data_IF_023978781578
#
_entry.id   IF_023978781578
#
_cell.length_a   1.000
_cell.length_b   1.000
_cell.length_c   1.000
_cell.angle_alpha   90.00
_cell.angle_beta   90.00
_cell.angle_gamma   90.00
#
_symmetry.space_group_name_H-M   'P 1'
#
loop_
_entity.id
_entity.type
_entity.pdbx_description
1 polymer ?
#
# COMPACT_ATOMS: atom_id res chain seq x y z
N UNK A 1 -8.96 -12.85 -13.64
CA UNK A 1 -9.69 -11.80 -13.94
C UNK A 1 -10.76 -11.56 -13.45
N UNK A 2 -10.79 -10.62 -11.95
CA UNK A 2 -12.28 -10.86 -11.17
C UNK A 2 -12.38 -9.63 -10.23
N UNK A 3 -12.26 -8.61 -11.11
CA UNK A 3 -12.00 -7.11 -10.80
C UNK A 3 -13.00 -6.34 -11.57
N UNK A 4 -14.00 -5.61 -11.12
CA UNK A 4 -15.13 -4.88 -12.05
C UNK A 4 -14.55 -3.12 -11.72
N UNK A 5 -13.51 -2.42 -12.46
CA UNK A 5 -13.40 -1.56 -11.95
C UNK A 5 -14.55 -0.04 -12.18
N UNK A 6 -15.82 -0.61 -12.94
CA UNK A 6 -16.73 0.18 -13.06
C UNK A 6 -17.71 0.17 -12.18
N UNK A 7 -17.78 -0.77 -10.70
CA UNK A 7 -18.36 -0.68 -9.94
C UNK A 7 -18.56 0.28 -9.22
N UNK A 8 -19.15 0.95 -8.24
CA UNK A 8 -19.36 2.17 -7.52
C UNK A 8 -18.33 1.91 -6.34
N UNK A 9 -17.23 3.14 -6.08
CA UNK A 9 -16.28 2.74 -5.33
C UNK A 9 -15.00 1.74 -5.63
N UNK A 10 -15.35 0.98 -6.81
CA UNK A 10 -13.89 -0.44 -6.76
C UNK A 10 -12.86 0.21 -7.32
N UNK A 11 -12.82 1.72 -8.41
CA UNK A 11 -11.47 2.20 -8.49
C UNK A 11 -11.64 3.55 -8.97
N UNK A 12 -10.01 4.15 -8.51
CA UNK A 12 -9.64 5.28 -8.63
C UNK A 12 -10.78 6.43 -9.87
N UNK A 13 -11.30 7.16 -9.05
CA UNK A 13 -12.06 7.91 -9.73
C UNK A 13 -11.30 9.06 -10.95
N UNK A 14 -9.93 9.29 -10.50
CA UNK A 14 -9.36 10.47 -11.27
C UNK A 14 -8.20 9.83 -12.32
N UNK A 15 -8.69 8.03 -12.02
CA UNK A 15 -8.18 6.78 -13.24
C UNK A 15 -9.38 6.85 -14.09
N UNK A 16 -10.41 6.62 -13.55
CA UNK A 16 -11.64 6.48 -14.29
C UNK A 16 -11.89 7.64 -15.57
N UNK A 17 -11.49 9.10 -15.43
CA UNK A 17 -11.78 9.84 -16.05
C UNK A 17 -10.91 9.98 -17.46
N UNK A 18 -9.75 9.42 -16.55
CA UNK A 18 -8.19 9.19 -17.68
C UNK A 18 -8.40 7.85 -18.53
N UNK A 19 -9.42 6.85 -18.15
CA UNK A 19 -9.32 5.26 -18.57
C UNK A 19 -10.55 6.00 -19.60
N UNK A 20 -11.40 6.89 -19.58
CA UNK A 20 -12.74 6.67 -20.66
C UNK A 20 -12.07 7.73 -21.66
N UNK A 21 -10.86 8.22 -22.06
CA UNK A 21 -10.04 8.39 -23.22
C UNK A 21 -9.71 6.97 -23.92
N UNK A 22 -10.33 6.58 -24.56
CA UNK A 22 -9.94 5.60 -24.93
C UNK A 22 -7.88 5.45 -26.19
N UNK A 23 -7.54 6.80 -25.67
CA UNK A 23 -6.46 7.09 -26.08
C UNK A 23 -5.45 5.80 -25.66
N UNK A 24 -4.65 5.20 -26.89
CA UNK A 24 -3.33 4.49 -26.71
C UNK A 24 -3.67 3.04 -26.39
N UNK A 25 -4.71 2.40 -26.71
CA UNK A 25 -4.84 0.91 -26.82
C UNK A 25 -4.34 0.82 -27.99
N UNK A 26 -2.62 0.77 -28.34
CA UNK A 26 -2.03 0.06 -29.38
C UNK A 26 -2.15 -1.58 -29.49
N UNK A 27 -1.54 -2.39 -30.90
CA UNK A 27 -1.67 -3.21 -30.42
C UNK A 27 0.04 -4.10 -29.48
N UNK A 28 0.43 -3.11 -29.37
CA UNK A 28 1.89 -3.07 -28.93
C UNK A 28 1.62 -2.67 -26.66
N UNK A 29 1.69 -2.03 -27.29
CA UNK A 29 0.28 -1.61 -25.28
C UNK A 29 0.10 -2.76 -24.55
N UNK A 30 -1.03 -3.43 -25.56
CA UNK A 30 -1.96 -4.62 -25.38
C UNK A 30 -0.78 -6.17 -24.91
N UNK A 31 0.07 -6.03 -26.01
CA UNK A 31 1.03 -6.91 -25.97
C UNK A 31 1.75 -7.15 -25.03
N UNK A 32 2.26 -5.59 -24.26
CA UNK A 32 3.22 -5.36 -23.16
C UNK A 32 2.15 -6.15 -21.75
N UNK A 33 0.82 -5.36 -21.80
CA UNK A 33 0.24 -5.56 -20.75
C UNK A 33 -0.07 -7.15 -20.60
N UNK A 34 -0.18 -7.95 -21.63
CA UNK A 34 -0.25 -9.42 -21.57
C UNK A 34 0.72 -9.90 -21.14
N UNK A 35 2.14 -9.50 -21.13
CA UNK A 35 3.30 -10.23 -20.69
C UNK A 35 3.42 -9.72 -18.93
N UNK A 36 3.07 -8.62 -18.60
CA UNK A 36 2.95 -8.17 -17.37
C UNK A 36 1.52 -9.23 -16.62
N UNK A 37 0.87 -9.63 -16.95
CA UNK A 37 -0.32 -10.72 -16.53
C UNK A 37 0.38 -11.94 -16.48
N UNK A 38 0.98 -12.33 -17.61
CA UNK A 38 1.62 -13.61 -17.36
C UNK A 38 2.51 -13.46 -16.95
N UNK A 39 4.14 -12.85 -16.72
CA UNK A 39 4.47 -12.92 -15.68
C UNK A 39 4.36 -13.35 -14.23
N UNK A 40 3.40 -12.35 -13.55
CA UNK A 40 2.58 -12.22 -12.56
C UNK A 40 1.90 -13.69 -12.12
N UNK A 41 1.49 -14.50 -13.23
CA UNK A 41 0.36 -15.59 -12.89
C UNK A 41 1.69 -16.66 -13.04
N UNK A 42 2.75 -16.79 -13.81
CA UNK A 42 3.34 -17.92 -14.24
C UNK A 42 5.48 -18.15 -13.70
N UNK A 43 5.78 -16.44 -13.54
CA UNK A 43 6.77 -16.33 -13.59
C UNK A 43 7.78 -15.96 -12.61
N UNK A 44 6.71 -14.61 -11.65
CA UNK A 44 6.77 -13.93 -10.66
C UNK A 44 5.84 -14.57 -9.64
N UNK A 45 6.92 -15.24 -8.51
CA UNK A 45 5.95 -15.32 -7.33
C UNK A 45 5.78 -14.16 -6.48
N UNK A 46 5.37 -13.12 -6.42
CA UNK A 46 4.75 -12.50 -5.40
C UNK A 46 4.58 -13.25 -4.29
N UNK A 47 5.03 -12.21 -2.78
CA UNK A 47 5.26 -12.39 -1.65
C UNK A 47 3.94 -13.01 -1.34
N UNK A 48 3.91 -13.77 -0.35
CA UNK A 48 2.14 -14.50 0.07
C UNK A 48 2.60 -14.83 1.42
N UNK A 49 3.20 -14.25 2.04
CA UNK A 49 3.74 -15.03 3.48
C UNK A 49 2.94 -14.29 4.56
N UNK A 50 3.06 -15.31 5.76
CA UNK A 50 2.42 -14.16 6.62
C UNK A 50 2.81 -12.95 7.45
N UNK A 51 4.12 -13.24 7.14
CA UNK A 51 4.98 -11.65 7.14
C UNK A 51 4.92 -10.28 6.27
N UNK A 52 4.35 -10.52 5.43
CA UNK A 52 4.02 -10.01 3.78
C UNK A 52 3.66 -10.34 2.61
N UNK A 53 2.41 -10.06 2.25
CA UNK A 53 1.41 -10.34 1.40
C UNK A 53 1.59 -9.08 0.16
N UNK A 54 1.23 -9.62 -1.07
CA UNK A 54 0.69 -8.91 -2.36
C UNK A 54 0.03 -9.35 -3.04
N UNK A 55 -1.41 -8.96 -3.70
CA UNK A 55 -2.33 -9.94 -4.11
C UNK A 55 -2.73 -8.42 -5.28
N UNK A 56 -2.52 -9.02 -6.60
CA UNK A 56 -3.04 -7.89 -7.36
C UNK A 56 -4.37 -8.65 -8.17
N UNK A 57 -5.04 -8.01 -8.80
CA UNK A 57 -6.11 -8.09 -9.76
C UNK A 57 -6.15 -6.95 -10.91
N UNK A 58 -6.38 -7.49 -11.70
CA UNK A 58 -6.22 -7.02 -13.27
C UNK A 58 -7.87 -6.74 -13.53
N UNK A 59 -8.70 -5.95 -14.10
CA UNK A 59 -9.92 -5.42 -14.55
C UNK A 59 -10.76 -6.44 -15.35
N UNK A 60 -11.51 -6.72 -15.41
CA UNK A 60 -12.27 -8.09 -16.29
C UNK A 60 -12.29 -7.78 -17.83
N UNK A 61 -12.65 -6.50 -18.32
CA UNK A 61 -12.38 -6.33 -19.15
C UNK A 61 -11.30 -5.21 -20.03
N UNK A 62 -11.01 -5.11 -19.28
CA UNK A 62 -9.44 -3.81 -19.49
C UNK A 62 -7.97 -4.45 -18.67
N UNK A 63 -6.47 -4.74 -19.11
CA UNK A 63 -5.88 -5.09 -18.72
C UNK A 63 -5.20 -3.58 -18.30
N UNK A 64 -5.15 -2.79 -18.41
CA UNK A 64 -4.90 -1.48 -18.60
C UNK A 64 -5.28 -0.76 -17.14
N UNK A 65 -5.88 -1.34 -16.12
CA UNK A 65 -6.45 -1.01 -14.44
C UNK A 65 -6.32 -2.39 -13.95
N UNK A 66 -5.74 -1.92 -13.21
CA UNK A 66 -4.91 -2.91 -11.70
C UNK A 66 -4.98 -2.42 -10.93
N UNK A 67 -5.57 -3.03 -9.80
CA UNK A 67 -5.95 -3.26 -8.24
C UNK A 67 -4.83 -4.22 -7.43
N UNK A 68 -3.93 -3.56 -6.33
CA UNK A 68 -3.12 -4.06 -5.38
C UNK A 68 -3.79 -3.92 -3.87
N UNK A 69 -3.68 -4.86 -3.53
CA UNK A 69 -3.55 -5.34 -2.17
C UNK A 69 -2.28 -5.56 -1.41
N UNK A 70 -1.81 -4.40 -0.78
CA UNK A 70 -0.26 -4.81 -0.05
C UNK A 70 -0.48 -5.11 1.35
N UNK A 71 -0.03 -6.32 1.68
CA UNK A 71 -0.23 -6.26 3.55
C UNK A 71 0.91 -5.61 4.30
N UNK A 72 1.03 -5.00 5.26
CA UNK A 72 2.27 -4.39 5.81
C UNK A 72 3.19 -5.56 6.02
N UNK A 73 4.46 -4.95 6.05
CA UNK A 73 5.55 -6.10 6.06
C UNK A 73 5.76 -6.12 8.17
N UNK A 74 5.82 -7.09 8.49
CA UNK A 74 6.52 -7.74 10.05
C UNK A 74 7.75 -6.83 10.44
N UNK A 75 7.54 -6.73 11.52
CA UNK A 75 8.43 -5.47 12.70
C UNK A 75 8.56 -3.88 11.96
N UNK A 76 7.24 -3.88 10.95
CA UNK A 76 6.86 -2.54 10.97
C UNK A 76 6.11 -2.29 11.33
N UNK A 77 5.55 -0.61 11.57
CA UNK A 77 4.00 0.37 11.78
C UNK A 77 3.08 -0.24 10.69
N UNK A 78 3.17 -0.14 9.66
CA UNK A 78 2.30 -1.24 8.74
C UNK A 78 1.65 -2.58 9.26
N UNK A 79 2.65 -3.23 10.37
CA UNK A 79 2.35 -4.80 10.15
C UNK A 79 0.95 -4.88 10.19
N UNK A 80 0.64 -6.14 9.18
CA UNK A 80 -0.71 -6.75 9.30
C UNK A 80 -1.85 -5.95 8.83
N UNK A 81 -1.55 -4.89 8.35
CA UNK A 81 -2.96 -3.57 7.57
C UNK A 81 -2.92 -3.88 5.82
N UNK A 82 -4.15 -3.82 5.39
CA UNK A 82 -3.82 -4.02 4.21
C UNK A 82 -4.30 -2.47 3.68
N UNK A 83 -3.38 -2.48 2.54
CA UNK A 83 -3.15 -1.41 1.98
C UNK A 83 -3.57 -1.29 0.37
N UNK A 84 -4.41 -0.63 -0.19
CA UNK A 84 -5.11 -0.63 -1.38
C UNK A 84 -4.27 0.43 -2.31
N UNK A 85 -4.01 -0.24 -3.38
CA UNK A 85 -3.79 0.64 -4.88
C UNK A 85 -4.39 0.14 -6.07
N UNK A 86 -4.74 1.26 -7.03
CA UNK A 86 -5.08 1.27 -8.01
C UNK A 86 -3.93 1.66 -8.70
N UNK A 87 -3.84 1.12 -10.07
CA UNK A 87 -3.10 1.15 -11.26
C UNK A 87 -3.70 1.71 -12.32
N UNK A 88 -3.66 2.50 -13.72
CA UNK A 88 -3.83 3.38 -14.46
C UNK A 88 -2.42 3.11 -15.70
N UNK A 89 -2.84 2.34 -16.95
CA UNK A 89 -1.40 2.09 -17.55
C UNK A 89 -1.80 3.38 -18.97
N UNK A 90 -1.39 4.17 -18.94
CA UNK A 90 -1.40 5.07 -19.74
C UNK A 90 -1.47 4.71 -21.23
N UNK A 91 -1.87 5.70 -22.29
CA UNK A 91 -1.75 5.47 -23.71
C UNK A 91 -0.28 5.62 -24.38
N UNK A 92 0.74 5.82 -23.69
CA UNK A 92 2.38 6.06 -23.95
C UNK A 92 2.72 4.53 -23.65
N UNK A 93 2.48 3.78 -22.38
CA UNK A 93 3.17 2.93 -21.63
C UNK A 93 3.18 1.57 -22.64
N UNK A 94 4.78 0.68 -22.70
CA UNK A 94 5.07 1.16 -21.51
C UNK A 94 6.45 2.50 -21.75
N UNK A 95 6.31 3.26 -22.76
CA UNK A 95 7.27 4.39 -22.58
C UNK A 95 7.00 5.05 -21.70
N UNK A 96 5.96 5.43 -20.89
CA UNK A 96 5.85 5.89 -19.39
C UNK A 96 5.58 5.11 -18.40
N UNK A 97 5.75 5.54 -17.72
CA UNK A 97 5.41 4.80 -16.27
C UNK A 97 3.92 4.50 -16.02
N UNK A 98 3.17 3.15 -15.44
CA UNK A 98 1.96 3.39 -14.95
C UNK A 98 1.84 4.35 -13.71
N UNK A 99 0.62 5.15 -13.98
CA UNK A 99 -0.15 5.47 -12.83
C UNK A 99 -0.11 5.01 -11.50
N UNK A 100 0.05 5.30 -10.22
CA UNK A 100 -0.60 4.72 -8.73
C UNK A 100 -1.14 5.59 -8.06
N UNK A 101 -2.23 5.24 -6.97
CA UNK A 101 -2.57 5.66 -6.24
C UNK A 101 -2.77 4.95 -4.95
N UNK A 102 -2.58 5.05 -4.09
CA UNK A 102 -3.22 4.59 -3.04
C UNK A 102 -4.71 5.27 -1.76
N UNK A 103 -5.40 4.61 -2.27
CA UNK A 103 -7.10 4.48 -1.89
C UNK A 103 -7.25 4.30 -0.11
N UNK A 104 -5.92 3.80 0.31
CA UNK A 104 -6.44 3.47 1.92
C UNK A 104 -5.44 4.69 2.49
N UNK A 105 -6.12 5.82 2.54
CA UNK A 105 -5.78 7.41 3.06
C UNK A 105 -6.60 7.89 4.24
N UNK A 106 -7.73 6.78 4.65
CA UNK A 106 -8.56 7.13 5.18
C UNK A 106 -9.73 8.54 4.83
N UNK A 107 -9.88 8.41 3.31
CA UNK A 107 -10.51 9.96 3.15
C UNK A 107 -9.34 10.90 3.21
N UNK A 108 -7.94 10.79 3.02
CA UNK A 108 -7.50 12.42 3.26
C UNK A 108 -6.86 12.75 4.46
N UNK A 109 -6.90 11.66 5.12
CA UNK A 109 -7.14 12.10 6.63
C UNK A 109 -5.70 11.79 7.20
N UNK A 110 -5.20 10.68 6.37
CA UNK A 110 -3.77 9.66 6.82
C UNK A 110 -2.71 9.97 5.96
N UNK A 111 -1.24 10.12 6.10
CA UNK A 111 -0.18 10.57 5.46
C UNK A 111 0.29 9.28 5.89
N UNK A 112 0.00 8.13 5.18
CA UNK A 112 0.99 7.18 5.49
C UNK A 112 2.45 6.97 5.41
N UNK A 113 3.32 7.43 4.91
CA UNK A 113 4.54 7.69 4.43
C UNK A 113 4.75 8.82 4.40
N UNK A 114 6.28 9.10 4.10
CA UNK A 114 7.14 10.42 3.39
C UNK A 114 6.15 10.45 1.71
N UNK A 115 6.48 9.02 1.21
CA UNK A 115 6.61 9.35 0.15
C UNK A 115 4.63 8.27 -0.70
N UNK A 116 3.81 8.37 0.69
CA UNK A 116 2.40 7.56 0.93
C UNK A 116 1.77 9.18 1.30
N UNK A 117 1.40 10.27 0.33
CA UNK A 117 0.19 11.23 1.04
C UNK A 117 -0.89 11.01 1.37
N UNK A 118 -1.58 11.93 2.00
CA UNK A 118 -2.93 12.04 1.98
C UNK A 118 -3.58 11.81 1.40
N UNK A 119 -3.81 12.83 0.33
CA UNK A 119 -4.26 12.43 -1.65
C UNK A 119 -3.92 11.46 -2.21
N UNK A 120 -3.49 10.42 -1.33
CA UNK A 120 -2.86 9.35 -1.97
C UNK A 120 -2.01 9.15 -3.17
N UNK A 121 -1.27 10.24 -3.64
CA UNK A 121 0.55 10.13 -3.89
C UNK A 121 0.92 9.31 -3.58
N UNK A 122 1.82 8.82 -4.50
CA UNK A 122 2.74 7.74 -3.85
C UNK A 122 4.06 8.22 -5.25
N UNK A 123 5.45 8.70 -4.21
CA UNK A 123 6.51 8.59 -4.51
C UNK A 123 7.48 7.35 -4.70
N UNK A 124 8.06 7.21 -6.37
CA UNK A 124 9.06 5.93 -6.42
C UNK A 124 9.33 6.39 -7.79
N UNK A 125 10.63 6.23 -7.57
CA UNK A 125 11.54 6.97 -9.13
C UNK A 125 10.98 5.68 -10.15
N UNK A 126 10.90 4.80 -10.01
CA UNK A 126 9.69 3.99 -11.10
C UNK A 126 8.45 4.42 -11.57
N UNK A 127 7.95 5.26 -10.73
CA UNK A 127 6.98 5.88 -10.97
C UNK A 127 7.14 7.25 -11.83
N UNK A 128 8.27 7.81 -11.57
CA UNK A 128 8.97 9.22 -11.50
C UNK A 128 8.06 10.54 -11.45
N UNK A 129 8.01 10.10 -9.70
CA UNK A 129 7.31 11.14 -8.94
C UNK A 129 8.17 10.69 -7.48
N UNK A 130 9.13 10.42 -7.59
CA UNK A 130 10.95 11.23 -6.59
C UNK A 130 11.61 10.67 -7.53
N UNK A 131 12.83 11.72 -6.92
CA UNK A 131 14.09 11.48 -7.85
C UNK A 131 15.02 10.35 -7.32
N UNK A 132 15.12 9.37 -8.79
CA UNK A 132 16.04 8.66 -8.49
C UNK A 132 17.24 9.00 -8.45
N UNK A 133 18.74 8.45 -7.39
CA UNK A 133 19.93 8.62 -7.69
C UNK A 133 20.66 8.24 -8.85
N UNK A 134 20.12 6.91 -9.70
CA UNK A 134 20.82 7.11 -10.67
C UNK A 134 19.79 6.48 -11.83
N UNK A 135 20.12 6.75 -12.95
CA UNK A 135 18.90 6.31 -14.12
C UNK A 135 18.38 4.84 -14.46
N UNK A 136 19.38 4.01 -13.54
CA UNK A 136 18.73 2.26 -13.52
C UNK A 136 17.30 2.54 -12.44
N UNK A 137 17.11 3.47 -12.00
CA UNK A 137 16.42 3.77 -10.61
C UNK A 137 15.09 4.35 -11.34
N UNK A 138 14.80 4.97 -12.10
CA UNK A 138 13.86 5.29 -12.84
C UNK A 138 13.12 4.36 -13.98
N UNK A 139 12.09 4.64 -14.28
CA UNK A 139 11.38 3.31 -14.86
C UNK A 139 12.25 3.05 -16.39
N UNK A 140 12.24 2.32 -16.94
CA UNK A 140 13.26 1.64 -17.83
C UNK A 140 11.84 1.05 -18.69
N UNK A 141 11.32 1.34 -20.05
CA UNK A 141 10.42 0.92 -20.83
C UNK A 141 10.75 -0.97 -21.17
N UNK A 142 12.08 -1.21 -20.77
CA UNK A 142 12.56 -2.43 -21.73
C UNK A 142 12.65 -3.71 -20.46
N UNK A 143 13.05 -2.55 -19.03
CA UNK A 143 13.44 -3.67 -17.76
C UNK A 143 12.32 -3.75 -16.79
N UNK A 144 11.91 -2.26 -16.41
CA UNK A 144 10.85 -1.93 -15.27
C UNK A 144 9.69 -2.94 -15.46
N UNK A 145 8.95 -3.37 -14.18
CA UNK A 145 7.72 -3.88 -14.29
C UNK A 145 6.54 -3.83 -13.19
N UNK A 146 5.58 -3.76 -13.38
CA UNK A 146 4.53 -3.94 -12.09
C UNK A 146 4.79 -4.21 -10.74
N UNK A 147 5.97 -5.62 -10.83
CA UNK A 147 6.56 -6.47 -10.04
C UNK A 147 7.37 -5.37 -9.23
N UNK A 148 8.43 -5.18 -9.83
CA UNK A 148 9.48 -4.07 -9.34
C UNK A 148 9.07 -3.06 -8.64
N UNK A 149 7.57 -2.07 -9.01
CA UNK A 149 6.88 -1.43 -8.24
C UNK A 149 6.35 -1.50 -6.89
N UNK A 150 5.99 -2.51 -6.70
CA UNK A 150 4.90 -3.48 -5.59
C UNK A 150 6.17 -3.58 -4.53
N UNK A 151 6.98 -4.26 -4.97
CA UNK A 151 8.13 -4.64 -4.50
C UNK A 151 8.84 -3.88 -3.87
N UNK A 152 8.95 -2.61 -4.97
CA UNK A 152 9.91 -1.38 -3.84
C UNK A 152 9.08 -0.99 -2.60
N UNK A 153 8.06 -0.14 -3.26
CA UNK A 153 6.62 -0.04 -1.77
C UNK A 153 6.66 -0.96 -0.65
N UNK A 154 6.43 -2.05 -1.05
CA UNK A 154 7.00 -3.10 0.27
C UNK A 154 8.18 -3.34 0.97
N UNK A 155 9.07 -3.04 0.00
CA UNK A 155 10.64 -2.95 0.86
C UNK A 155 11.71 -1.60 0.86
N UNK A 156 10.98 -0.48 0.58
CA UNK A 156 11.99 0.43 0.78
C UNK A 156 11.03 1.16 1.18
N UNK A 157 9.22 1.38 1.24
CA UNK A 157 8.35 2.41 2.03
C UNK A 157 7.83 1.84 3.01
N UNK A 158 7.08 0.83 3.38
CA UNK A 158 6.60 -0.20 4.19
C UNK A 158 7.53 -0.16 5.50
N UNK A 159 8.60 0.62 5.84
CA UNK A 159 10.04 0.12 6.70
C UNK A 159 10.17 -0.14 7.90
N UNK A 160 10.62 -0.23 8.78
CA UNK A 160 10.57 0.01 10.65
C UNK A 160 10.12 1.53 10.95
N UNK A 161 11.67 2.39 10.20
CA UNK A 161 11.33 3.55 10.89
C UNK A 161 11.42 4.47 9.54
N UNK A 162 10.04 4.58 9.34
CA UNK A 162 9.62 5.41 8.18
C UNK A 162 9.57 6.95 8.06
N UNK A 163 9.53 7.04 9.45
CA UNK A 163 9.98 8.86 9.54
C UNK A 163 11.13 9.36 8.56
N UNK A 164 12.59 8.14 8.74
CA UNK A 164 13.75 8.29 8.06
C UNK A 164 13.47 8.53 6.16
N UNK A 165 12.59 8.02 5.72
CA UNK A 165 12.26 8.38 4.04
C UNK A 165 11.64 9.82 3.98
N UNK A 166 11.65 10.89 4.98
CA UNK A 166 11.62 11.98 4.82
C UNK A 166 13.39 12.64 4.17
N UNK A 167 13.26 13.72 3.18
CA UNK A 167 14.24 13.75 2.91
C UNK A 167 15.28 14.90 4.12
N UNK A 168 16.28 14.65 3.89
CA UNK A 168 17.52 15.82 5.02
C UNK A 168 17.42 15.35 6.40
N UNK A 169 16.61 14.01 6.77
CA UNK A 169 16.48 14.00 8.38
C UNK A 169 17.36 12.38 8.94
N UNK A 170 18.34 11.97 7.58
CA UNK A 170 19.18 11.13 7.43
C UNK A 170 20.28 10.97 8.57
N UNK A 171 20.76 12.26 8.87
CA UNK A 171 21.77 12.39 9.71
C UNK A 171 21.02 12.62 10.97
N UNK A 172 20.42 12.09 11.19
CA UNK A 172 19.26 11.87 13.02
C UNK A 172 19.02 10.63 13.25
N UNK A 173 19.12 9.66 12.50
CA UNK A 173 19.05 8.19 12.53
C UNK A 173 19.68 7.65 13.87
N UNK A 174 21.08 8.10 14.29
CA UNK A 174 21.61 7.58 15.57
C UNK A 174 21.56 8.27 16.30
N UNK A 175 20.80 9.45 16.62
CA UNK A 175 20.62 10.45 17.34
C UNK A 175 18.89 10.16 18.53
N UNK A 176 18.95 10.22 19.83
CA UNK A 176 17.94 10.16 20.45
C UNK A 176 16.82 11.17 20.11
N UNK A 177 17.50 12.08 19.51
CA UNK A 177 16.04 12.89 18.82
C UNK A 177 15.42 12.66 17.70
N UNK A 178 16.14 12.00 16.71
CA UNK A 178 15.60 11.04 15.65
C UNK A 178 14.97 9.99 16.14
N UNK A 179 15.29 9.38 17.18
CA UNK A 179 14.98 8.12 17.71
C UNK A 179 13.32 8.48 18.06
N UNK A 180 13.53 9.48 19.00
CA UNK A 180 11.92 10.38 19.42
C UNK A 180 10.78 10.74 18.66
N UNK A 181 11.93 11.36 17.61
CA UNK A 181 10.37 11.75 16.58
C UNK A 181 10.45 10.47 15.31
N UNK A 182 10.85 8.95 15.62
CA UNK A 182 10.23 7.80 14.80
C UNK A 182 9.83 7.34 15.99
N UNK A 183 9.69 7.15 16.80
CA UNK A 183 8.69 6.45 18.09
C UNK A 183 7.56 7.15 17.73
N UNK A 184 7.78 8.51 18.03
CA UNK A 184 6.38 9.84 17.53
C UNK A 184 5.45 9.60 16.01
N UNK A 185 6.01 9.43 15.06
CA UNK A 185 6.02 9.16 14.31
C UNK A 185 5.27 7.37 14.00
N UNK A 186 6.11 6.54 14.44
CA UNK A 186 4.96 5.24 14.14
C UNK A 186 3.92 4.42 15.16
N UNK A 187 3.72 6.08 15.88
CA UNK A 187 2.69 6.07 17.39
C UNK A 187 1.63 6.29 16.47
N UNK A 188 1.49 7.79 15.33
CA UNK A 188 0.45 7.97 14.82
C UNK A 188 0.05 6.78 13.52
N UNK A 189 1.45 6.31 12.92
CA UNK A 189 1.43 5.42 12.08
C UNK A 189 0.28 4.19 12.17
N UNK A 190 0.88 3.65 13.36
CA UNK A 190 0.12 2.27 13.92
C UNK A 190 -1.27 2.75 14.25
N UNK A 191 -1.62 4.06 14.67
CA UNK A 191 -2.91 4.35 15.05
C UNK A 191 -3.74 4.52 13.56
N UNK A 192 -3.14 4.94 12.52
CA UNK A 192 -3.71 5.05 10.85
C UNK A 192 -3.89 3.45 10.74
N UNK A 193 -2.75 3.22 10.88
CA UNK A 193 -2.69 1.45 10.42
C UNK A 193 -3.96 0.85 10.60
N UNK A 194 -4.05 0.84 11.73
CA UNK A 194 -5.35 0.43 13.10
C UNK A 194 -6.70 0.73 12.35
N UNK A 195 -6.82 1.94 12.58
CA UNK A 195 -8.35 3.03 12.01
C UNK A 195 -8.08 2.20 10.55
N UNK A 196 -7.64 2.69 9.81
CA UNK A 196 -7.49 2.37 8.04
C UNK A 196 -7.53 1.20 6.79
N UNK A 197 -6.34 0.62 7.56
CA UNK A 197 -5.85 -0.44 6.99
C UNK A 197 -6.22 -1.68 7.72
N UNK A 198 -6.92 -1.43 8.70
CA UNK A 198 -7.08 -2.84 8.92
C UNK A 198 -8.58 -2.78 9.55
N UNK A 199 -9.50 -1.86 10.29
CA UNK A 199 -10.75 -2.18 11.11
C UNK A 199 -11.58 -1.31 9.41
N UNK A 200 -11.02 -0.24 8.95
CA UNK A 200 -11.87 0.62 7.48
C UNK A 200 -11.83 -0.87 6.63
N UNK A 201 -11.07 -1.52 6.02
CA UNK A 201 -10.79 -2.39 5.32
C UNK A 201 -11.60 -3.69 5.24
N UNK A 202 -11.39 -3.89 7.22
CA UNK A 202 -12.15 -5.09 7.34
C UNK A 202 -13.54 -5.19 7.00
N UNK A 203 -14.06 -3.98 7.69
CA UNK A 203 -15.65 -3.58 7.70
C UNK A 203 -16.06 -3.84 5.93
N UNK A 204 -15.18 -2.58 5.09
CA UNK A 204 -15.69 -2.20 4.01
C UNK A 204 -14.52 -2.92 2.67
N UNK A 205 -14.21 -4.13 2.61
CA UNK A 205 -13.12 -4.49 1.79
C UNK A 205 -13.77 -4.22 0.51
N UNK A 206 -12.30 -4.16 -0.28
CA UNK A 206 -11.98 -3.42 -1.50
C UNK A 206 -13.17 -4.90 -2.64
N UNK A 207 -13.86 -3.85 -3.39
CA UNK A 207 -14.46 -5.26 -4.05
C UNK A 207 -13.41 -6.02 -5.12
N UNK A 208 -13.58 -7.45 -4.76
CA UNK A 208 -12.85 -8.64 -5.60
C UNK A 208 -12.03 -9.21 -4.32
N UNK A 209 -11.36 -8.53 -3.49
CA UNK A 209 -10.83 -8.62 -2.22
C UNK A 209 -11.61 -9.38 -1.21
N UNK A 210 -12.80 -8.96 -1.16
CA UNK A 210 -13.76 -9.64 -0.12
C UNK A 210 -13.05 -10.85 1.08
N UNK A 211 -12.46 -12.07 0.18
CA UNK A 211 -12.15 -13.35 0.72
C UNK A 211 -10.71 -13.31 0.81
N UNK A 212 -9.54 -12.49 0.16
CA UNK A 212 -8.79 -12.09 0.80
C UNK A 212 -8.33 -11.51 2.14
N UNK A 213 -8.77 -10.10 2.04
CA UNK A 213 -9.32 -9.36 3.52
C UNK A 213 -9.70 -10.14 4.85
N UNK A 214 -10.80 -10.80 4.60
CA UNK A 214 -11.30 -11.96 5.16
C UNK A 214 -9.94 -12.75 5.61
N UNK A 215 -9.92 -13.68 4.92
CA UNK A 215 -8.68 -14.26 5.40
C UNK A 215 -7.62 -14.14 6.30
N UNK A 216 -7.05 -13.31 5.19
CA UNK A 216 -5.94 -12.26 6.13
C UNK A 216 -6.25 -11.98 7.37
N UNK A 217 -7.18 -11.23 8.01
CA UNK A 217 -7.54 -11.00 9.01
C UNK A 217 -7.77 -12.27 10.05
N UNK A 218 -8.26 -13.55 9.40
CA UNK A 218 -8.57 -14.12 10.36
C UNK A 218 -7.12 -15.84 10.34
N UNK A 219 -6.72 -15.65 9.77
CA UNK A 219 -5.71 -16.43 9.78
C UNK A 219 -4.40 -15.41 11.17
N UNK A 220 -4.35 -14.22 10.79
CA UNK A 220 -3.01 -13.47 11.63
C UNK A 220 -4.13 -12.65 12.88
N UNK A 221 -5.37 -13.02 13.54
CA UNK A 221 -5.90 -12.76 14.43
C UNK A 221 -4.71 -12.62 15.31
N UNK A 222 -4.25 -13.79 16.13
CA UNK A 222 -4.12 -13.69 17.39
C UNK A 222 -2.73 -12.73 17.04
N UNK A 223 -2.21 -13.00 16.11
CA UNK A 223 -0.78 -12.41 16.39
C UNK A 223 -1.07 -10.15 15.86
N UNK A 224 -1.66 -10.20 15.50
CA UNK A 224 -2.64 -9.04 15.20
C UNK A 224 -3.11 -8.26 16.15
N UNK A 225 -4.10 -8.78 17.22
CA UNK A 225 -4.00 -8.93 18.77
C UNK A 225 -2.73 -8.72 19.47
N UNK A 226 -1.44 -9.69 19.11
CA UNK A 226 -0.70 -9.27 20.12
C UNK A 226 0.18 -8.04 19.60
N UNK A 227 0.45 -7.92 18.43
CA UNK A 227 1.23 -6.83 17.81
C UNK A 227 0.78 -5.58 18.11
N UNK A 228 -0.56 -5.20 18.20
CA UNK A 228 -1.92 -4.58 18.67
C UNK A 228 -1.41 -3.86 19.93
N UNK A 229 -1.47 -5.11 21.10
CA UNK A 229 -1.36 -4.53 21.95
C UNK A 229 0.24 -4.01 22.65
N UNK A 230 1.27 -4.63 21.94
CA UNK A 230 2.70 -4.26 22.43
C UNK A 230 2.67 -2.38 21.49
N UNK A 231 2.11 -2.93 20.93
CA UNK A 231 1.69 -1.19 20.27
C UNK A 231 1.32 0.14 21.06
N UNK A 232 0.20 -0.07 21.85
CA UNK A 232 -1.01 0.16 22.94
C UNK A 232 0.62 0.56 24.00
N UNK A 233 1.29 -0.52 23.95
CA UNK A 233 2.11 -0.77 25.45
C UNK A 233 2.93 0.66 25.01
N UNK A 234 3.58 0.70 24.25
CA UNK A 234 4.89 1.40 23.41
C UNK A 234 4.40 2.57 23.18
N UNK A 235 3.17 3.24 22.47
CA UNK A 235 2.97 4.55 22.65
C UNK A 235 2.54 5.60 23.80
N UNK A 236 2.58 4.99 24.98
CA UNK A 236 2.72 5.53 26.19
C UNK A 236 3.93 6.94 26.13
N UNK A 237 5.20 6.35 25.37
CA UNK A 237 6.33 7.35 25.03
C UNK A 237 6.21 8.50 24.12
N UNK A 238 4.88 8.32 23.21
CA UNK A 238 4.21 9.41 22.04
C UNK A 238 3.27 10.28 23.47
N UNK A 239 3.06 9.86 24.50
CA UNK A 239 2.30 10.68 25.40
C UNK A 239 1.03 10.15 25.44
N UNK A 240 -0.07 10.32 27.08
CA UNK A 240 -0.67 9.71 27.01
C UNK A 240 -2.52 9.57 26.41
N UNK A 241 -1.99 10.93 25.43
CA UNK A 241 -3.39 11.16 25.00
C UNK A 241 -3.12 10.25 23.39
N UNK A 242 -1.96 9.91 22.78
CA UNK A 242 -1.82 8.93 21.92
C UNK A 242 -1.80 7.97 22.47
N UNK A 243 -1.44 7.17 23.35
CA UNK A 243 -1.98 6.01 24.29
C UNK A 243 -3.14 5.44 24.05
N UNK A 244 -4.39 6.31 24.73
CA UNK A 244 -5.56 6.36 24.51
C UNK A 244 -6.48 6.61 23.36
N UNK A 245 -5.94 6.78 22.34
CA UNK A 245 -6.38 7.11 21.00
C UNK A 245 -6.22 5.22 19.96
N UNK A 246 -4.71 4.89 20.29
CA UNK A 246 -4.76 3.92 20.33
C UNK A 246 -5.56 2.70 20.76
N UNK A 247 -5.24 2.65 22.48
CA UNK A 247 -6.05 1.68 22.97
C UNK A 247 -7.59 2.06 22.51
N UNK A 248 -8.22 2.75 22.18
CA UNK A 248 -9.92 2.77 21.76
C UNK A 248 -9.74 1.87 20.58
N UNK A 249 -9.06 2.80 19.37
CA UNK A 249 -8.84 1.75 17.79
C UNK A 249 -8.62 0.22 17.91
N UNK A 250 -7.45 0.01 18.88
CA UNK A 250 -7.25 -1.40 19.17
C UNK A 250 -8.20 -2.17 19.98
N UNK A 251 -9.19 -2.40 20.42
CA UNK A 251 -9.74 -2.24 21.54
C UNK A 251 -11.50 -2.87 20.61
N UNK A 252 -11.42 -1.59 19.46
CA UNK A 252 -12.40 -1.77 18.05
C UNK A 252 -11.96 -3.15 17.62
N UNK A 253 -10.53 -2.98 17.12
CA UNK A 253 -10.42 -4.05 15.85
C UNK A 253 -10.33 -5.29 16.72
N UNK A 254 -9.85 -5.55 18.30
CA UNK A 254 -10.04 -6.76 18.60
C UNK A 254 -11.34 -7.41 18.92
N UNK A 255 -12.17 -6.40 19.05
CA UNK A 255 -13.85 -6.58 19.03
C UNK A 255 -14.08 -7.25 17.41
N UNK A 256 -13.54 -6.84 16.17
CA UNK A 256 -14.24 -7.11 15.01
C UNK A 256 -13.00 -8.32 14.58
N UNK A 257 -11.96 -8.50 14.97
CA UNK A 257 -11.33 -9.75 14.93
C UNK A 257 -11.57 -11.16 15.30
N UNK A 258 -12.06 -10.71 16.65
CA UNK A 258 -12.65 -11.74 17.34
C UNK A 258 -14.15 -12.47 17.20
N UNK A 259 -15.04 -11.45 16.26
CA UNK A 259 -15.82 -12.16 15.22
C UNK A 259 -15.99 -12.37 13.57
N UNK A 260 -14.55 -12.72 13.44
CA UNK A 260 -14.00 -13.42 12.19
C UNK A 260 -14.11 -14.93 12.25
#
# INVERSE_FOLDING_TARGET
GDFDAGAPRAYSRAFADKAAQKEGDTPAKMKRLGKEVNDMHRRTKLPCHASAAIFLRHDADRLDKMRVVLTGPEGTPYEGGCFVFDLFFPGGYPNVPPLMVLQTTGEGRMRFNPNLYADGKVCLSLLGTWHGGHESEKWDPAHSSVFQIVMSIQSQIMVEDPYFNEPNVEAMRKTSEGAAHSASYNAELQLGNVRWAMLDVLRHPPPGFEDVVKNHFRLLRHRLMATTTRWVAAAGAAGATMQRRLDGAVCELHAALAAL
#
